data_IF_889191288921
#
_entry.id   IF_889191288921
#
_cell.length_a   1.000
_cell.length_b   1.000
_cell.length_c   1.000
_cell.angle_alpha   90.00
_cell.angle_beta   90.00
_cell.angle_gamma   90.00
#
_symmetry.space_group_name_H-M   'P 1'
#
loop_
_entity.id
_entity.type
_entity.pdbx_description
1 polymer ?
#
# COMPACT_ATOMS: atom_id res chain seq x y z
N UNK A 1 2.44 0.07 8.21
CA UNK A 1 3.24 0.62 7.66
C UNK A 1 3.22 1.93 7.55
N UNK A 2 3.96 2.79 7.68
CA UNK A 2 4.15 3.88 7.05
C UNK A 2 3.79 4.12 5.58
N UNK A 3 2.98 4.93 4.71
CA UNK A 3 3.31 5.13 3.40
C UNK A 3 3.31 6.29 2.80
N UNK A 4 4.40 6.10 1.81
CA UNK A 4 4.05 7.67 1.09
C UNK A 4 3.76 7.21 -0.41
N UNK A 5 2.95 8.41 -0.85
CA UNK A 5 2.16 7.97 -2.00
C UNK A 5 2.82 8.82 -2.91
N UNK A 6 2.85 8.49 -4.18
CA UNK A 6 3.53 9.39 -5.14
C UNK A 6 2.29 9.93 -6.03
N UNK A 7 1.75 11.04 -5.50
CA UNK A 7 0.34 11.76 -6.11
C UNK A 7 0.45 12.01 -7.46
N UNK A 8 1.28 11.96 -8.24
CA UNK A 8 1.45 11.75 -9.37
C UNK A 8 0.92 10.58 -10.64
N UNK A 9 1.28 9.60 -9.83
CA UNK A 9 1.07 8.33 -9.91
C UNK A 9 -0.57 8.37 -9.90
N UNK A 10 -1.28 8.70 -8.78
CA UNK A 10 -2.50 8.36 -8.31
C UNK A 10 -3.03 8.89 -9.48
N UNK A 11 -2.98 10.38 -9.95
CA UNK A 11 -3.58 11.07 -10.73
C UNK A 11 -3.88 10.40 -12.01
N UNK A 12 -3.16 9.67 -12.43
CA UNK A 12 -3.02 9.44 -14.23
C UNK A 12 -4.10 8.46 -13.85
N UNK A 13 -4.30 7.23 -12.93
CA UNK A 13 -5.06 6.26 -12.60
C UNK A 13 -4.83 4.98 -13.60
N UNK A 14 -3.59 5.04 -13.65
CA UNK A 14 -2.78 4.12 -14.73
C UNK A 14 -2.13 3.18 -13.63
N UNK A 15 -2.65 1.77 -13.87
CA UNK A 15 -2.00 0.90 -12.92
C UNK A 15 -0.52 0.02 -13.61
N UNK A 16 0.58 0.76 -13.15
CA UNK A 16 1.63 -0.74 -13.89
C UNK A 16 2.80 -0.96 -12.80
N UNK A 17 2.66 -2.31 -13.44
CA UNK A 17 3.85 -3.45 -12.11
C UNK A 17 5.08 -2.48 -11.65
N UNK A 18 5.64 -1.45 -12.74
CA UNK A 18 6.73 -0.84 -12.49
C UNK A 18 6.75 0.40 -12.06
N UNK A 19 5.47 0.94 -11.68
CA UNK A 19 5.07 2.13 -10.68
C UNK A 19 4.24 2.46 -10.09
N UNK A 20 4.38 1.65 -8.90
CA UNK A 20 3.23 1.47 -7.95
C UNK A 20 2.75 3.02 -7.35
N UNK A 21 1.43 3.37 -6.79
CA UNK A 21 1.28 4.48 -6.79
C UNK A 21 2.34 4.95 -5.17
N UNK A 22 1.84 3.95 -4.30
CA UNK A 22 2.35 3.78 -3.31
C UNK A 22 3.55 2.97 -2.37
N UNK A 23 4.37 3.05 -1.67
CA UNK A 23 5.62 2.26 -0.84
C UNK A 23 5.40 2.73 0.47
N UNK A 24 5.86 1.14 0.77
CA UNK A 24 5.21 1.22 2.41
C UNK A 24 6.77 1.10 3.20
N UNK A 25 7.11 1.80 4.28
CA UNK A 25 7.93 1.52 5.07
C UNK A 25 7.53 0.90 6.25
N UNK A 26 8.31 0.34 7.16
CA UNK A 26 8.47 -0.46 8.80
C UNK A 26 9.64 0.80 9.47
N UNK A 27 9.60 1.72 10.26
CA UNK A 27 10.79 2.17 10.78
C UNK A 27 10.84 0.98 12.00
N UNK A 28 12.51 1.43 12.47
CA UNK A 28 13.18 0.02 12.74
C UNK A 28 13.56 0.70 14.07
N UNK A 29 13.86 0.48 15.53
CA UNK A 29 14.97 0.75 16.50
C UNK A 29 15.62 1.93 16.36
N UNK A 30 16.79 1.33 15.61
CA UNK A 30 17.58 2.70 15.54
C UNK A 30 17.19 4.07 14.51
N UNK A 31 16.11 4.24 14.28
CA UNK A 31 15.65 5.42 13.77
C UNK A 31 15.24 5.17 12.17
N UNK A 32 16.20 3.81 11.00
CA UNK A 32 16.18 4.04 9.80
C UNK A 32 14.46 3.30 9.32
N UNK A 33 14.18 3.31 8.48
CA UNK A 33 13.09 3.02 7.61
C UNK A 33 13.46 2.07 6.78
N UNK A 34 12.86 0.81 6.47
CA UNK A 34 12.80 -0.44 5.94
C UNK A 34 11.72 -0.59 4.91
N UNK A 35 12.25 -0.63 4.05
CA UNK A 35 11.02 -1.01 2.86
C UNK A 35 10.39 -2.66 3.11
N UNK A 36 8.77 -2.55 3.08
CA UNK A 36 8.19 -3.85 3.20
C UNK A 36 7.21 -4.27 2.14
N UNK A 37 7.16 -3.45 1.43
CA UNK A 37 5.16 -3.41 0.35
C UNK A 37 5.40 -2.22 -0.41
N UNK A 38 4.95 -2.75 -1.44
CA UNK A 38 3.82 -1.59 -2.49
C UNK A 38 2.46 -1.43 -2.59
N UNK A 39 1.97 -0.24 -2.69
CA UNK A 39 0.27 -0.91 -2.73
C UNK A 39 0.17 -0.46 -4.51
N UNK A 40 -0.98 -0.87 -5.08
CA UNK A 40 -1.18 -0.43 -6.40
C UNK A 40 -2.71 -0.11 -6.27
N UNK A 41 -2.91 1.71 -6.50
CA UNK A 41 -4.40 2.03 -6.40
C UNK A 41 -5.17 2.76 -7.70
N UNK A 42 -6.07 2.69 -7.87
CA UNK A 42 -6.90 3.63 -8.63
C UNK A 42 -8.19 4.14 -8.38
N UNK A 43 -8.83 5.01 -9.07
CA UNK A 43 -10.38 5.28 -8.71
C UNK A 43 -11.33 4.55 -9.67
N UNK A 44 -10.19 3.92 -10.78
CA UNK A 44 -11.11 3.49 -11.62
C UNK A 44 -11.41 1.76 -11.41
N UNK A 45 -12.43 0.75 -11.74
CA UNK A 45 -13.05 -0.07 -11.70
C UNK A 45 -13.77 -0.80 -12.42
N UNK A 46 -13.91 -2.05 -12.04
CA UNK A 46 -13.42 -3.02 -11.70
C UNK A 46 -11.54 -3.16 -11.76
N UNK A 47 -10.60 -3.43 -10.94
CA UNK A 47 -9.67 -3.28 -11.28
C UNK A 47 -8.93 -4.76 -10.93
N UNK A 48 -7.63 -4.91 -11.62
CA UNK A 48 -6.53 -5.98 -11.41
C UNK A 48 -5.34 -5.51 -11.98
N UNK A 49 -4.48 -6.74 -11.36
CA UNK A 49 -2.97 -6.55 -11.72
C UNK A 49 -2.48 -7.71 -12.39
N UNK A 50 -1.75 -8.80 -12.85
CA UNK A 50 -1.57 -10.15 -13.63
C UNK A 50 -2.80 -10.75 -12.98
N UNK A 51 -3.64 -10.30 -12.84
CA UNK A 51 -4.95 -11.53 -12.56
C UNK A 51 -5.32 -10.90 -11.11
N UNK A 52 -4.68 -10.15 -10.94
CA UNK A 52 -5.57 -10.23 -9.29
C UNK A 52 -6.16 -9.28 -9.01
N UNK A 53 -7.33 -9.09 -8.43
CA UNK A 53 -8.00 -8.02 -8.01
C UNK A 53 -7.86 -7.50 -6.71
N UNK A 54 -8.45 -5.97 -6.99
CA UNK A 54 -8.17 -5.04 -5.98
C UNK A 54 -9.22 -5.29 -4.71
N UNK A 55 -9.08 -4.45 -3.97
CA UNK A 55 -9.80 -4.51 -2.93
C UNK A 55 -10.46 -3.06 -3.21
N UNK A 56 -11.65 -2.89 -3.08
CA UNK A 56 -12.67 -1.97 -2.56
C UNK A 56 -12.48 -0.96 -1.11
N UNK A 57 -12.40 0.15 -1.82
CA UNK A 57 -12.54 0.77 -0.26
C UNK A 57 -13.69 1.83 -0.78
N UNK A 58 -14.26 2.19 0.39
CA UNK A 58 -15.76 2.96 0.02
C UNK A 58 -15.59 4.63 0.61
N UNK A 59 -16.21 5.43 0.22
CA UNK A 59 -15.92 6.86 0.78
C UNK A 59 -17.74 6.78 1.67
N UNK A 60 -17.29 7.47 2.78
CA UNK A 60 -16.26 7.92 3.70
C UNK A 60 -14.96 6.97 3.54
N UNK A 61 -13.68 7.28 4.02
CA UNK A 61 -12.62 6.05 4.51
C UNK A 61 -11.61 6.98 5.34
N UNK A 62 -11.22 6.59 5.94
CA UNK A 62 -9.74 7.03 6.60
C UNK A 62 -8.91 7.84 6.45
N UNK A 63 -8.64 7.55 4.93
CA UNK A 63 -7.92 8.44 4.56
C UNK A 63 -8.39 9.64 3.65
N UNK A 64 -9.62 10.31 3.57
CA UNK A 64 -10.13 11.30 3.25
C UNK A 64 -10.31 11.68 1.87
N UNK A 65 -10.65 10.27 0.67
CA UNK A 65 -10.01 10.04 -0.71
C UNK A 65 -11.63 9.98 -1.19
N UNK A 66 -11.88 10.18 -1.81
CA UNK A 66 -13.00 9.37 -2.73
C UNK A 66 -12.80 7.60 -2.65
N UNK A 67 -14.06 6.87 -2.88
CA UNK A 67 -14.18 5.62 -3.45
C UNK A 67 -12.98 5.22 -4.43
N UNK A 68 -11.96 4.12 -3.73
CA UNK A 68 -10.86 3.60 -4.92
C UNK A 68 -10.41 2.23 -4.73
N UNK A 69 -10.30 1.51 -5.48
CA UNK A 69 -9.07 0.36 -5.64
C UNK A 69 -7.99 0.20 -5.37
N UNK A 70 -7.08 -0.65 -4.61
CA UNK A 70 -5.90 -1.09 -3.59
C UNK A 70 -5.67 -2.76 -4.17
N UNK A 71 -4.45 -2.71 -4.43
CA UNK A 71 -3.81 -4.20 -4.26
C UNK A 71 -2.94 -3.94 -3.92
N UNK A 72 -2.64 -4.85 -2.10
CA UNK A 72 -1.18 -4.16 -1.38
C UNK A 72 -0.60 -5.71 -1.81
N UNK A 73 1.07 -5.24 -1.86
CA UNK A 73 1.60 -6.18 -2.29
C UNK A 73 2.88 -6.63 -0.97
N UNK A 74 3.09 -7.42 -0.55
CA UNK A 74 4.39 -7.70 0.57
C UNK A 74 5.70 -8.03 -0.06
N UNK A 75 5.76 -7.27 -1.10
CA UNK A 75 7.03 -8.29 -2.19
C UNK A 75 8.12 -8.11 -1.29
N UNK A 76 8.88 -7.39 0.28
CA UNK A 76 10.09 -7.42 1.09
C UNK A 76 9.94 -8.45 2.37
N UNK A 77 8.57 -8.19 3.37
CA UNK A 77 8.58 -8.55 4.47
C UNK A 77 7.23 -9.41 4.07
N UNK A 78 7.43 -11.11 4.62
CA UNK A 78 7.03 -11.95 4.44
C UNK A 78 5.70 -11.60 5.23
N UNK A 79 4.57 -11.97 4.47
CA UNK A 79 3.51 -11.98 5.50
C UNK A 79 2.93 -13.42 5.24
N UNK A 80 2.05 -13.91 6.87
CA UNK A 80 1.83 -15.15 7.48
C UNK A 80 0.47 -15.55 6.53
N UNK A 81 -0.26 -14.10 6.11
CA UNK A 81 -1.64 -14.30 6.00
C UNK A 81 -1.72 -14.22 4.58
N UNK A 82 -0.58 -14.13 3.64
CA UNK A 82 -0.29 -14.28 2.20
C UNK A 82 0.37 -12.63 1.51
N UNK A 83 0.83 -13.17 0.64
CA UNK A 83 1.32 -11.74 -0.11
C UNK A 83 1.12 -10.86 -0.51
N UNK A 84 -0.03 -10.97 -0.85
CA UNK A 84 -1.21 -9.98 -1.28
C UNK A 84 -2.60 -9.95 -0.45
N UNK A 85 -2.41 -10.18 0.91
CA UNK A 85 -3.30 -9.96 1.80
C UNK A 85 -3.11 -8.25 2.30
N UNK A 86 -4.58 -7.24 2.52
CA UNK A 86 -4.30 -5.89 2.87
C UNK A 86 -3.93 -5.98 4.36
N UNK A 87 -3.21 -6.61 4.83
CA UNK A 87 -2.08 -6.50 6.44
C UNK A 87 -1.56 -7.67 6.54
N UNK A 88 -0.57 -7.48 7.24
CA UNK A 88 0.90 -7.87 7.61
C UNK A 88 0.80 -7.83 9.08
N UNK A 89 0.36 -8.94 10.19
CA UNK A 89 0.46 -8.77 11.37
C UNK A 89 1.87 -8.80 12.09
N UNK A 90 2.85 -9.31 11.23
CA UNK A 90 3.92 -8.92 11.73
C UNK A 90 5.03 -7.53 11.43
N UNK A 91 4.17 -6.38 11.31
CA UNK A 91 4.47 -5.04 10.79
C UNK A 91 4.20 -4.10 11.86
N UNK A 92 4.60 -3.46 12.69
CA UNK A 92 4.94 -2.62 13.68
C UNK A 92 5.11 -1.25 13.19
N UNK A 93 4.52 -0.32 14.00
CA UNK A 93 4.61 1.20 14.21
C UNK A 93 5.26 1.47 15.11
N UNK A 94 5.37 0.93 16.31
CA UNK A 94 5.85 0.98 17.43
C UNK A 94 7.39 1.82 17.73
N UNK A 95 8.42 1.44 16.73
CA UNK A 95 9.54 2.53 16.61
C UNK A 95 9.60 3.56 16.08
N UNK A 96 8.21 4.09 15.58
CA UNK A 96 8.09 5.22 14.85
C UNK A 96 8.04 6.70 16.50
N UNK A 97 9.53 7.14 16.83
CA UNK A 97 9.83 8.21 17.49
C UNK A 97 9.21 9.51 17.01
N UNK A 98 8.54 9.81 17.59
CA UNK A 98 7.43 11.17 17.38
C UNK A 98 7.91 12.34 16.03
N UNK A 99 6.93 12.37 15.32
CA UNK A 99 7.43 13.11 13.94
C UNK A 99 7.28 14.86 15.00
#
# INVERSE_FOLDING_TARGET
GIHYVNAAYLKDDAVDVAKPEAVMYEPMADGTLKLIAVEYITSKGPASLEGHLFNFNTAPNRYGLGPFYELHVWAWKQNPTGALADMNPNVSCDAMKGM
#
